data_IF_450680032265
#
_entry.id   IF_450680032265
#
_cell.length_a   1.000
_cell.length_b   1.000
_cell.length_c   1.000
_cell.angle_alpha   90.00
_cell.angle_beta   90.00
_cell.angle_gamma   90.00
#
_symmetry.space_group_name_H-M   'P 1'
#
loop_
_entity.id
_entity.type
_entity.pdbx_description
1 polymer ?
#
# COMPACT_ATOMS: atom_id res chain seq x y z
N UNK A 1 -2.87 7.67 -10.26
CA UNK A 1 -2.86 8.45 -9.00
C UNK A 1 -3.54 9.97 -8.69
N UNK A 2 -3.77 10.79 -9.21
CA UNK A 2 -4.33 12.13 -9.15
C UNK A 2 -5.14 12.43 -9.83
N UNK A 3 -5.99 11.03 -11.01
CA UNK A 3 -6.93 11.42 -11.46
C UNK A 3 -8.19 10.41 -10.32
N UNK A 4 -7.67 9.38 -10.01
CA UNK A 4 -8.47 8.87 -8.39
C UNK A 4 -8.86 9.75 -7.84
N UNK A 5 -8.11 10.68 -6.89
CA UNK A 5 -8.15 11.57 -6.05
C UNK A 5 -9.36 12.76 -6.83
N UNK A 6 -9.15 12.72 -8.19
CA UNK A 6 -9.77 14.07 -8.02
C UNK A 6 -11.27 13.65 -9.06
N UNK A 7 -11.32 12.53 -9.37
CA UNK A 7 -12.40 11.67 -9.63
C UNK A 7 -13.67 11.62 -8.18
N UNK A 8 -13.01 11.60 -7.17
CA UNK A 8 -13.71 11.30 -6.00
C UNK A 8 -13.81 12.45 -5.03
N UNK A 9 -13.07 14.04 -5.35
CA UNK A 9 -13.00 15.08 -4.68
C UNK A 9 -12.33 14.83 -3.85
N UNK A 10 -10.69 13.86 -3.50
CA UNK A 10 -10.08 13.67 -2.02
C UNK A 10 -9.97 14.47 -1.41
N UNK A 11 -9.13 16.05 -2.44
CA UNK A 11 -8.52 17.38 -1.81
C UNK A 11 -9.66 17.79 -0.71
N UNK A 12 -11.01 17.87 -0.80
CA UNK A 12 -12.02 18.31 -0.49
C UNK A 12 -12.23 17.31 1.33
N UNK A 13 -12.16 16.27 1.11
CA UNK A 13 -11.78 15.58 2.43
C UNK A 13 -10.71 15.99 3.24
N UNK A 14 -9.29 15.60 2.47
CA UNK A 14 -8.15 16.39 3.01
C UNK A 14 -8.11 17.87 4.09
N UNK A 15 -8.91 18.74 3.41
CA UNK A 15 -8.59 20.00 3.81
C UNK A 15 -10.05 20.13 5.19
N UNK A 16 -10.68 18.91 5.52
CA UNK A 16 -11.61 18.62 6.48
C UNK A 16 -10.42 17.59 7.61
N UNK A 17 -9.49 17.53 7.42
CA UNK A 17 -8.43 16.84 8.30
C UNK A 17 -8.75 15.36 8.49
N UNK A 18 -9.35 14.79 7.35
CA UNK A 18 -9.87 13.10 7.21
C UNK A 18 -8.89 12.99 6.00
N UNK A 19 -7.71 11.77 5.85
CA UNK A 19 -7.08 11.12 5.60
C UNK A 19 -6.46 9.96 5.62
N UNK A 20 -7.50 8.99 6.23
CA UNK A 20 -7.39 7.62 6.49
C UNK A 20 -6.81 7.21 8.45
N UNK A 21 -6.39 8.01 8.78
CA UNK A 21 -5.39 8.79 9.80
C UNK A 21 -6.36 7.15 10.88
N UNK A 22 -5.44 6.25 11.50
CA UNK A 22 -6.13 5.50 12.59
C UNK A 22 -6.73 4.34 11.83
N UNK A 23 -6.82 4.38 10.87
CA UNK A 23 -7.35 2.76 9.83
C UNK A 23 -6.12 1.98 9.23
N UNK A 24 -6.34 1.12 9.45
CA UNK A 24 -5.15 0.09 8.56
C UNK A 24 -6.11 -0.60 7.43
N UNK A 25 -4.63 -0.54 6.45
CA UNK A 25 -5.42 -1.05 4.89
C UNK A 25 -4.55 -2.47 4.92
N UNK A 26 -5.11 -3.80 4.55
CA UNK A 26 -4.02 -4.83 4.48
C UNK A 26 -4.46 -4.73 3.10
N UNK A 27 -2.77 -4.82 2.23
CA UNK A 27 -2.92 -5.29 1.15
C UNK A 27 -2.05 -6.63 0.65
N UNK A 28 -3.07 -7.27 0.26
CA UNK A 28 -2.55 -8.85 0.01
C UNK A 28 -2.16 -8.75 -2.03
N UNK A 29 -1.19 -8.71 -2.01
CA UNK A 29 -0.52 -8.97 -3.47
C UNK A 29 1.35 -9.03 -3.45
N UNK A 30 2.02 -8.56 -4.26
CA UNK A 30 3.32 -9.06 -4.34
C UNK A 30 4.36 -8.67 -3.54
N UNK A 31 3.79 -7.94 -2.13
CA UNK A 31 4.82 -7.68 -1.31
C UNK A 31 5.06 -5.97 -0.92
N UNK A 32 5.71 -5.57 -0.46
CA UNK A 32 5.94 -3.56 -0.58
C UNK A 32 7.41 -3.74 -0.08
N UNK A 33 7.75 -2.55 -1.29
CA UNK A 33 9.54 -1.93 -0.96
C UNK A 33 8.86 -0.89 0.21
N UNK A 34 9.88 -0.55 1.16
CA UNK A 34 9.52 0.24 2.11
C UNK A 34 9.96 2.30 1.36
N UNK A 35 9.01 2.32 0.75
CA UNK A 35 9.14 3.73 -0.17
C UNK A 35 8.83 4.65 0.46
N UNK A 36 9.91 5.69 0.79
CA UNK A 36 9.74 6.99 1.64
C UNK A 36 7.96 7.53 2.29
N UNK A 37 7.38 7.27 0.72
CA UNK A 37 5.98 8.15 1.13
C UNK A 37 4.82 7.23 2.12
N UNK A 38 5.29 6.23 2.41
CA UNK A 38 4.82 5.15 3.22
C UNK A 38 5.68 4.60 4.59
N UNK A 39 6.62 4.83 4.26
CA UNK A 39 7.84 3.67 4.93
C UNK A 39 6.99 3.31 6.51
N UNK A 40 7.10 4.42 6.92
CA UNK A 40 6.77 4.77 8.74
C UNK A 40 5.37 4.21 8.95
N UNK A 41 4.47 4.07 8.12
CA UNK A 41 3.23 3.55 8.43
C UNK A 41 2.73 2.51 7.69
N UNK A 42 4.05 1.35 7.28
CA UNK A 42 3.93 -0.26 7.39
C UNK A 42 4.03 -0.68 8.58
N UNK A 43 3.00 -1.14 9.05
CA UNK A 43 3.21 -1.70 10.42
C UNK A 43 2.97 -2.69 10.64
N UNK A 44 3.41 -4.47 9.76
CA UNK A 44 3.01 -5.42 9.81
C UNK A 44 3.13 -5.58 8.23
N UNK A 45 4.46 -6.92 8.26
CA UNK A 45 4.10 -8.16 6.75
C UNK A 45 4.26 -8.70 6.70
N UNK A 46 3.78 -9.95 6.18
CA UNK A 46 3.40 -11.09 5.94
C UNK A 46 3.96 -11.73 4.57
N UNK A 47 5.08 -13.12 4.45
CA UNK A 47 5.17 -13.38 3.44
C UNK A 47 4.58 -14.89 2.95
N UNK A 48 3.68 -15.50 2.39
CA UNK A 48 3.30 -16.53 2.81
C UNK A 48 4.11 -17.28 0.88
N UNK A 49 4.36 -16.47 0.41
CA UNK A 49 5.22 -16.88 -0.83
C UNK A 49 6.39 -17.45 -0.32
N UNK A 50 7.40 -16.97 0.00
CA UNK A 50 9.17 -17.33 0.43
C UNK A 50 9.12 -17.40 2.08
N UNK A 51 8.59 -16.99 2.79
CA UNK A 51 8.22 -16.94 3.79
C UNK A 51 9.50 -16.02 4.99
N UNK A 52 9.84 -15.09 3.95
CA UNK A 52 11.00 -14.02 4.69
C UNK A 52 10.18 -13.03 5.25
N UNK A 53 11.15 -12.64 6.86
CA UNK A 53 10.26 -11.33 7.83
C UNK A 53 10.53 -10.39 7.12
N UNK A 54 11.59 -9.45 6.31
CA UNK A 54 11.35 -8.51 6.07
C UNK A 54 11.01 -7.71 4.95
N UNK A 55 10.14 -6.58 5.13
CA UNK A 55 9.44 -6.56 3.66
C UNK A 55 10.36 -6.13 2.20
N UNK A 56 9.91 -6.78 1.32
CA UNK A 56 10.32 -6.59 0.00
C UNK A 56 9.20 -6.73 -0.80
N UNK A 57 9.34 -6.10 -2.26
CA UNK A 57 8.64 -6.23 -3.38
C UNK A 57 9.19 -6.94 -4.89
N UNK A 58 9.42 -8.42 -5.40
CA UNK A 58 10.01 -8.34 -6.18
C UNK A 58 9.18 -8.48 -7.39
N UNK A 59 8.29 -7.79 -7.59
CA UNK A 59 7.79 -7.64 -8.88
C UNK A 59 7.60 -6.15 -9.09
N UNK A 60 7.14 -5.19 -7.88
CA UNK A 60 6.68 -3.91 -7.91
C UNK A 60 5.27 -3.71 -7.86
N UNK A 61 4.28 -4.35 -8.14
CA UNK A 61 2.72 -3.98 -8.04
C UNK A 61 2.06 -3.81 -6.63
N UNK A 62 2.76 -4.63 -5.74
CA UNK A 62 2.25 -4.57 -4.85
C UNK A 62 2.70 -3.01 -4.14
N UNK A 63 3.83 -2.64 -4.07
CA UNK A 63 4.32 -1.18 -3.60
C UNK A 63 3.43 -0.38 -4.61
N UNK A 64 3.10 -0.42 -5.92
CA UNK A 64 2.41 0.37 -6.71
C UNK A 64 1.13 0.68 -6.12
N UNK A 65 0.08 -0.47 -5.61
CA UNK A 65 -0.94 -0.50 -4.78
C UNK A 65 -1.02 0.47 -3.19
N UNK A 66 0.30 0.12 -2.87
CA UNK A 66 0.21 0.66 -1.76
C UNK A 66 0.13 2.44 -1.52
N UNK A 67 0.90 2.80 -2.75
CA UNK A 67 1.28 3.94 -2.58
C UNK A 67 -0.05 5.36 -3.29
N UNK A 68 -1.10 4.21 -4.26
CA UNK A 68 -2.29 4.32 -4.36
C UNK A 68 -2.95 4.74 -3.28
N UNK A 69 -3.00 3.57 -2.24
CA UNK A 69 -4.09 3.66 -1.37
C UNK A 69 -3.29 4.98 -0.17
N UNK A 70 -2.10 4.57 0.42
CA UNK A 70 -1.64 5.55 1.34
C UNK A 70 -0.23 6.19 1.35
N UNK A 71 -0.34 6.63 -0.18
CA UNK A 71 1.17 7.58 0.10
C UNK A 71 0.99 8.73 0.39
N UNK A 72 1.73 9.34 1.36
CA UNK A 72 2.20 10.89 1.94
C UNK A 72 1.91 12.11 1.08
N UNK A 73 2.33 11.00 -0.30
CA UNK A 73 3.05 12.63 -1.57
C UNK A 73 4.50 12.57 -1.21
N UNK A 74 5.14 12.52 -0.18
CA UNK A 74 6.19 13.17 0.34
C UNK A 74 7.47 13.91 -0.64
N UNK A 75 7.41 12.70 -1.26
CA UNK A 75 8.28 12.63 -2.50
C UNK A 75 8.38 13.31 -3.59
N UNK A 76 6.78 14.53 -3.54
CA UNK A 76 6.77 14.61 -5.06
C UNK A 76 5.95 16.16 -4.64
N UNK A 77 6.16 16.83 -3.17
CA UNK A 77 5.85 17.60 -2.75
C UNK A 77 3.80 17.42 -2.89
N UNK A 78 3.10 16.18 -2.38
CA UNK A 78 2.01 16.02 -2.28
C UNK A 78 0.92 15.87 -3.54
N UNK A 79 2.19 16.12 -4.93
CA UNK A 79 1.51 15.88 -6.18
C UNK A 79 0.82 14.37 -6.47
N UNK A 80 1.67 13.67 -6.22
CA UNK A 80 1.06 11.89 -6.33
C UNK A 80 0.96 11.32 -4.93
N UNK A 81 -0.03 11.99 -4.00
CA UNK A 81 -0.71 11.64 -2.83
C UNK A 81 -1.36 10.54 -2.98
N UNK A 82 -1.61 9.71 -2.25
CA UNK A 82 -2.87 8.29 -2.01
C UNK A 82 -3.92 8.87 -1.57
N UNK A 83 -4.94 7.70 -1.84
CA UNK A 83 -6.41 8.01 -1.66
C UNK A 83 -6.64 8.32 -0.10
N UNK A 84 -6.35 7.72 0.66
CA UNK A 84 -5.69 7.97 2.15
C UNK A 84 -3.89 7.65 2.95
N UNK A 85 -3.93 9.11 2.69
CA UNK A 85 -2.00 9.51 2.89
C UNK A 85 -2.11 9.04 4.14
N UNK A 86 -2.58 9.12 5.26
CA UNK A 86 -2.54 9.23 6.08
C UNK A 86 -3.30 7.36 7.39
N UNK A 87 -3.11 6.85 6.42
CA UNK A 87 -3.65 5.25 6.71
C UNK A 87 -2.06 4.58 6.95
N UNK A 88 -2.71 3.20 8.08
CA UNK A 88 -1.27 2.60 8.45
C UNK A 88 -1.55 1.59 7.20
N UNK A 89 -0.52 0.99 6.62
CA UNK A 89 -0.51 -0.17 5.72
C UNK A 89 0.20 -1.71 6.48
N UNK A 90 -0.44 -2.54 5.83
CA UNK A 90 -0.44 -3.99 5.86
C UNK A 90 0.30 -4.61 4.69
N UNK A 91 1.24 -4.73 4.89
CA UNK A 91 1.41 -5.94 3.34
C UNK A 91 1.73 -6.92 3.65
N UNK A 92 0.75 -7.82 2.60
CA UNK A 92 0.68 -9.59 2.98
C UNK A 92 1.20 -10.24 1.34
N UNK A 93 2.16 -10.39 0.79
CA UNK A 93 2.34 -11.30 0.32
C UNK A 93 1.90 -12.66 -0.35
N UNK A 94 1.08 -12.61 -1.10
CA UNK A 94 0.60 -13.61 -1.73
C UNK A 94 1.07 -13.94 -3.24
N UNK A 95 1.43 -12.98 -3.78
CA UNK A 95 1.78 -13.44 -4.98
C UNK A 95 2.86 -13.59 -5.27
N UNK A 96 3.50 -13.88 -5.97
CA UNK A 96 5.01 -14.52 -6.62
C UNK A 96 5.43 -13.46 -7.53
N UNK A 97 6.86 -13.31 -7.62
CA UNK A 97 7.76 -12.19 -8.85
C UNK A 97 7.11 -11.98 -10.18
N UNK A 98 6.00 -12.78 -10.73
CA UNK A 98 5.40 -12.62 -11.58
C UNK A 98 4.34 -12.49 -11.80
N UNK A 99 3.74 -11.94 -10.35
CA UNK A 99 2.24 -11.95 -9.73
C UNK A 99 1.55 -12.98 -9.91
N UNK A 100 2.17 -14.17 -10.24
CA UNK A 100 1.20 -15.41 -9.41
C UNK A 100 0.35 -15.21 -8.49
N UNK A 101 -0.43 -15.89 -7.51
CA UNK A 101 -0.87 -16.97 -6.67
C UNK A 101 -0.92 -17.84 -6.55
N UNK A 102 -0.98 -18.59 -5.65
CA UNK A 102 -1.43 -19.98 -5.16
C UNK A 102 -2.74 -20.00 -4.64
N UNK A 103 -4.17 -20.37 -4.96
CA UNK A 103 -5.48 -20.76 -4.13
C UNK A 103 -5.14 -21.21 -2.86
N UNK A 104 -4.48 -22.46 -2.84
CA UNK A 104 -4.21 -22.95 -1.58
C UNK A 104 -3.71 -22.14 -0.16
N UNK A 105 -2.53 -21.43 -1.04
CA UNK A 105 -2.15 -20.67 0.36
C UNK A 105 -3.15 -19.06 1.09
N UNK A 106 -4.01 -18.74 0.23
CA UNK A 106 -5.06 -17.84 0.10
C UNK A 106 -6.37 -18.38 0.87
N UNK A 107 -6.69 -19.52 0.52
CA UNK A 107 -7.59 -20.20 1.45
C UNK A 107 -7.00 -20.57 3.16
N UNK A 108 -5.94 -20.48 3.44
CA UNK A 108 -4.99 -20.85 5.02
C UNK A 108 -5.09 -19.59 5.64
N UNK A 109 -5.17 -18.22 4.89
CA UNK A 109 -5.18 -17.16 5.44
C UNK A 109 -6.14 -17.14 6.34
#
# INVERSE_FOLDING_TARGET
MNQAREDINCEEVYSMGITGRGVGVAVLDTGIYLHEDFKDRVTAFADFVNHRTSPYDDNGHGTHIAAMIGGSGISSDGKYRGVAPGCSLISVKVLDQKGNGYALSLIHI
#
